data_IF_029765707507
#
_entry.id   IF_029765707507
#
_cell.length_a   1.000
_cell.length_b   1.000
_cell.length_c   1.000
_cell.angle_alpha   90.00
_cell.angle_beta   90.00
_cell.angle_gamma   90.00
#
_symmetry.space_group_name_H-M   'P 1'
#
loop_
_entity.id
_entity.type
_entity.pdbx_description
1 polymer ?
#
# COMPACT_ATOMS: atom_id res chain seq x y z
N UNK A 1 -5.12 -50.25 -54.39
CA UNK A 1 -5.62 -50.97 -53.50
C UNK A 1 -6.48 -50.31 -52.59
N UNK A 2 -7.77 -50.34 -52.70
CA UNK A 2 -8.39 -49.62 -51.96
C UNK A 2 -9.41 -50.48 -50.85
N UNK A 3 -9.39 -50.39 -49.07
CA UNK A 3 -10.16 -51.46 -48.41
C UNK A 3 -10.57 -49.98 -47.48
N UNK A 4 -11.61 -49.32 -47.55
CA UNK A 4 -13.21 -49.56 -46.03
C UNK A 4 -12.53 -49.90 -45.08
N UNK A 5 -13.00 -49.29 -44.49
CA UNK A 5 -13.91 -49.14 -42.94
C UNK A 5 -14.47 -48.05 -42.59
N UNK A 6 -15.82 -47.32 -43.20
CA UNK A 6 -16.47 -47.13 -42.74
C UNK A 6 -17.27 -48.19 -41.87
N UNK A 7 -16.97 -47.85 -40.63
CA UNK A 7 -17.41 -48.86 -39.85
C UNK A 7 -17.03 -48.55 -37.76
N UNK A 8 -17.20 -47.24 -38.06
CA UNK A 8 -17.37 -46.77 -37.05
C UNK A 8 -18.06 -45.91 -35.87
N UNK A 9 -19.66 -45.25 -36.81
CA UNK A 9 -19.80 -44.08 -36.99
C UNK A 9 -21.73 -44.37 -36.82
N UNK A 10 -21.36 -45.33 -36.26
CA UNK A 10 -22.84 -46.42 -36.32
C UNK A 10 -23.36 -47.16 -34.03
N UNK A 11 -22.11 -47.02 -33.53
CA UNK A 11 -22.39 -47.48 -32.06
C UNK A 11 -22.65 -46.46 -31.43
N UNK A 12 -23.02 -44.98 -31.12
CA UNK A 12 -23.14 -44.37 -30.17
C UNK A 12 -24.33 -42.99 -30.66
N UNK A 13 -25.58 -43.95 -31.20
CA UNK A 13 -26.32 -42.90 -31.51
C UNK A 13 -27.90 -44.02 -30.92
N UNK A 14 -27.26 -44.68 -29.95
CA UNK A 14 -28.83 -45.44 -29.33
C UNK A 14 -28.46 -45.94 -27.74
N UNK A 15 -28.13 -44.80 -26.86
CA UNK A 15 -28.32 -44.48 -25.59
C UNK A 15 -28.66 -43.36 -25.14
N UNK A 16 -29.82 -42.70 -26.75
CA UNK A 16 -30.70 -41.81 -25.95
C UNK A 16 -32.51 -42.71 -26.27
N UNK A 17 -32.91 -42.94 -24.73
CA UNK A 17 -34.14 -43.48 -24.91
C UNK A 17 -33.73 -44.53 -23.51
N UNK A 18 -33.73 -44.24 -21.91
CA UNK A 18 -34.79 -44.81 -21.05
C UNK A 18 -34.48 -44.90 -19.93
N UNK A 19 -34.30 -43.51 -19.38
CA UNK A 19 -34.48 -43.50 -17.60
C UNK A 19 -35.63 -42.50 -17.22
N UNK A 20 -36.88 -42.94 -17.47
CA UNK A 20 -37.94 -42.42 -16.76
C UNK A 20 -37.79 -42.88 -15.49
N UNK A 21 -37.57 -42.38 -14.29
CA UNK A 21 -37.69 -43.20 -12.92
C UNK A 21 -37.98 -42.16 -12.16
N UNK A 22 -39.15 -41.50 -11.36
CA UNK A 22 -39.27 -40.98 -10.06
C UNK A 22 -38.75 -39.96 -9.56
N UNK A 23 -38.92 -38.84 -9.84
CA UNK A 23 -38.45 -37.46 -8.99
C UNK A 23 -39.44 -38.07 -7.39
N UNK A 24 -38.12 -37.98 -6.28
CA UNK A 24 -38.85 -37.49 -4.87
C UNK A 24 -39.32 -36.39 -5.20
N UNK A 25 -40.46 -36.29 -4.57
CA UNK A 25 -41.12 -35.44 -3.70
C UNK A 25 -40.53 -35.06 -2.55
N UNK A 26 -39.03 -34.94 -2.21
CA UNK A 26 -38.36 -34.53 -1.29
C UNK A 26 -38.70 -33.38 -0.79
N UNK A 27 -39.59 -33.13 0.58
CA UNK A 27 -40.09 -31.53 1.09
C UNK A 27 -38.19 -31.41 1.95
N UNK A 28 -37.40 -31.17 1.00
CA UNK A 28 -36.44 -30.76 1.53
C UNK A 28 -36.08 -29.94 3.00
N UNK A 29 -35.80 -30.83 3.88
CA UNK A 29 -34.87 -29.76 4.68
C UNK A 29 -35.14 -27.71 4.76
N UNK A 30 -35.72 -26.97 5.37
CA UNK A 30 -35.34 -25.95 5.09
C UNK A 30 -33.82 -25.53 5.25
N UNK A 31 -33.98 -25.09 3.70
CA UNK A 31 -32.45 -24.30 3.57
C UNK A 31 -32.03 -23.34 4.29
N UNK A 32 -31.01 -23.82 5.67
CA UNK A 32 -30.31 -23.22 6.40
C UNK A 32 -29.48 -22.16 5.41
N UNK A 33 -30.16 -20.88 5.47
CA UNK A 33 -29.56 -19.62 5.03
C UNK A 33 -28.47 -19.55 6.29
N UNK A 34 -27.16 -20.18 6.05
CA UNK A 34 -26.37 -20.05 6.59
C UNK A 34 -25.75 -18.34 6.57
N UNK A 35 -25.97 -17.33 7.26
CA UNK A 35 -25.65 -16.48 7.34
C UNK A 35 -23.65 -16.20 7.54
N UNK A 36 -23.49 -16.77 6.54
CA UNK A 36 -21.63 -16.36 6.53
C UNK A 36 -21.62 -15.05 7.03
N UNK A 37 -21.58 -14.43 8.22
CA UNK A 37 -21.17 -13.43 8.59
C UNK A 37 -19.39 -13.37 8.42
N UNK A 38 -19.24 -13.02 7.00
CA UNK A 38 -17.56 -13.28 6.76
C UNK A 38 -17.09 -12.38 7.39
N UNK A 39 -15.98 -12.16 8.02
CA UNK A 39 -15.72 -11.28 9.42
C UNK A 39 -14.34 -10.88 7.89
N UNK A 40 -14.41 -9.55 7.40
CA UNK A 40 -13.73 -8.52 6.59
C UNK A 40 -12.12 -8.52 7.37
N UNK A 41 -12.09 -8.98 8.47
CA UNK A 41 -10.98 -8.45 9.12
C UNK A 41 -9.81 -9.81 9.26
N UNK A 42 -10.47 -10.78 8.97
CA UNK A 42 -9.25 -11.74 8.44
C UNK A 42 -8.84 -11.87 6.86
N UNK A 43 -7.32 -11.93 6.88
CA UNK A 43 -6.51 -11.40 5.99
C UNK A 43 -6.81 -12.63 4.89
N UNK A 44 -7.52 -13.32 5.02
CA UNK A 44 -7.89 -14.93 4.06
C UNK A 44 -8.89 -14.39 3.06
N UNK A 45 -9.95 -13.65 3.62
CA UNK A 45 -11.59 -13.35 2.33
C UNK A 45 -10.83 -11.83 2.08
N UNK A 46 -10.14 -11.00 2.66
CA UNK A 46 -9.54 -9.95 1.93
C UNK A 46 -9.02 -10.14 0.80
N UNK A 47 -8.25 -10.97 0.12
CA UNK A 47 -7.52 -11.53 -0.45
C UNK A 47 -8.75 -11.77 -1.77
N UNK A 48 -10.05 -12.68 -1.40
CA UNK A 48 -11.03 -12.90 -2.51
C UNK A 48 -11.99 -12.26 -2.96
N UNK A 49 -11.97 -11.03 -2.40
CA UNK A 49 -12.74 -9.74 -3.09
C UNK A 49 -12.19 -8.38 -3.05
N UNK A 50 -10.43 -8.82 -3.42
CA UNK A 50 -9.56 -7.12 -4.05
C UNK A 50 -9.66 -6.51 -2.39
N UNK A 51 -10.25 -6.61 -1.29
CA UNK A 51 -10.04 -5.76 -0.49
C UNK A 51 -8.56 -5.31 0.00
N UNK A 52 -7.90 -4.74 0.07
CA UNK A 52 -6.96 -3.79 0.27
C UNK A 52 -7.09 -3.32 1.85
N UNK A 53 -6.74 -3.78 2.99
CA UNK A 53 -7.23 -3.41 4.55
C UNK A 53 -5.95 -2.21 4.82
N UNK A 54 -5.20 -2.09 4.02
CA UNK A 54 -3.81 -0.83 4.08
C UNK A 54 -4.88 0.49 4.06
N UNK A 55 -6.09 0.57 3.30
CA UNK A 55 -7.07 2.06 2.80
C UNK A 55 -7.86 2.33 4.00
N UNK A 56 -8.10 1.81 5.59
CA UNK A 56 -8.90 1.99 6.20
C UNK A 56 -8.68 1.20 7.83
N UNK A 57 -8.23 2.23 8.33
CA UNK A 57 -8.70 1.95 10.17
C UNK A 57 -9.11 0.65 10.47
N UNK A 58 -8.40 -0.50 11.25
CA UNK A 58 -8.15 -1.45 11.41
C UNK A 58 -9.17 -1.49 12.90
N UNK A 59 -8.24 -1.16 13.58
CA UNK A 59 -8.33 -1.21 15.23
C UNK A 59 -7.39 -2.09 15.91
N UNK A 60 -6.00 -2.17 15.09
CA UNK A 60 -4.93 -2.89 15.78
C UNK A 60 -4.15 -2.11 16.61
N UNK A 61 -3.94 -0.50 16.32
CA UNK A 61 -3.20 -0.01 17.16
C UNK A 61 -4.13 1.77 16.76
N UNK A 62 -3.82 2.91 17.73
CA UNK A 62 -3.99 4.01 17.42
C UNK A 62 -3.70 4.79 16.16
N UNK A 63 -2.14 4.35 15.61
CA UNK A 63 -1.72 4.99 14.64
C UNK A 63 -0.95 3.79 13.95
N UNK A 64 -1.86 3.51 12.53
CA UNK A 64 -1.57 2.31 11.84
C UNK A 64 -1.20 2.67 10.67
N UNK A 65 0.06 2.13 10.33
CA UNK A 65 1.16 2.91 9.35
C UNK A 65 1.24 1.25 8.40
N UNK A 66 1.04 1.57 7.18
CA UNK A 66 1.01 0.33 5.99
C UNK A 66 2.48 1.28 5.36
N UNK A 67 3.27 0.35 4.59
CA UNK A 67 4.36 1.10 4.02
C UNK A 67 4.96 0.01 3.02
N UNK A 68 4.37 0.44 1.46
CA UNK A 68 4.70 -0.52 0.31
C UNK A 68 6.37 -1.03 -0.05
N UNK A 69 6.30 -2.19 -0.54
CA UNK A 69 7.58 -3.19 -0.63
C UNK A 69 8.04 -2.53 -2.35
N UNK A 70 7.72 -2.27 -2.76
CA UNK A 70 7.93 -1.85 -3.87
C UNK A 70 9.31 -0.26 -4.22
N UNK A 71 10.28 -0.79 -4.69
CA UNK A 71 11.68 0.36 -4.12
C UNK A 71 11.28 0.96 -4.71
N UNK A 72 11.06 2.26 -4.79
CA UNK A 72 11.61 4.19 -5.33
C UNK A 72 12.59 4.66 -4.98
N UNK A 73 13.50 5.14 -6.15
CA UNK A 73 14.59 5.84 -5.52
C UNK A 73 14.23 6.92 -5.34
N UNK A 74 14.69 7.81 -4.09
CA UNK A 74 14.70 9.27 -3.72
C UNK A 74 16.45 9.66 -3.67
N UNK A 75 16.90 9.25 -4.39
CA UNK A 75 18.48 9.35 -4.59
C UNK A 75 19.26 9.84 -3.73
N UNK A 76 19.99 11.11 -3.57
CA UNK A 76 20.05 11.72 -2.35
C UNK A 76 19.96 12.42 -1.70
N UNK A 77 18.10 12.19 -2.02
CA UNK A 77 17.19 13.26 -0.90
C UNK A 77 16.73 11.91 0.17
N UNK A 78 17.30 12.09 1.24
CA UNK A 78 17.52 11.34 2.33
C UNK A 78 17.35 11.99 3.65
N UNK A 79 16.73 10.97 5.04
CA UNK A 79 16.85 12.00 6.56
C UNK A 79 15.90 13.26 6.53
N UNK A 80 16.36 13.63 7.12
CA UNK A 80 15.48 15.04 7.19
C UNK A 80 15.00 15.85 6.58
N UNK A 81 16.07 15.72 5.20
CA UNK A 81 16.00 16.68 3.72
C UNK A 81 14.36 15.83 3.10
N UNK A 82 14.61 14.47 3.29
CA UNK A 82 13.17 13.52 2.83
C UNK A 82 12.04 14.09 3.59
N UNK A 83 11.94 14.30 4.77
CA UNK A 83 10.73 14.25 5.59
C UNK A 83 10.50 16.21 5.48
N UNK A 84 11.48 17.23 4.87
CA UNK A 84 11.18 18.64 4.99
C UNK A 84 10.83 18.52 3.25
N UNK A 85 10.69 17.49 2.58
CA UNK A 85 9.96 17.74 1.27
C UNK A 85 8.90 16.80 1.24
N UNK A 86 8.95 16.11 1.91
CA UNK A 86 7.59 15.39 2.04
C UNK A 86 6.31 16.29 3.00
N UNK A 87 6.87 16.92 3.83
CA UNK A 87 5.86 17.98 5.04
C UNK A 87 5.74 18.58 3.88
N UNK A 88 6.38 19.43 3.51
CA UNK A 88 6.03 20.89 2.41
C UNK A 88 5.28 20.22 1.40
N UNK A 89 5.46 19.36 0.78
CA UNK A 89 4.72 18.66 -0.49
C UNK A 89 3.10 18.90 -0.18
N UNK A 90 3.17 17.83 0.98
CA UNK A 90 1.80 17.37 1.54
C UNK A 90 1.05 18.62 2.11
N UNK A 91 1.84 19.39 2.64
CA UNK A 91 0.70 20.63 3.44
C UNK A 91 0.53 21.86 2.40
N UNK A 92 1.29 22.08 1.01
CA UNK A 92 1.06 22.49 0.07
C UNK A 92 -0.40 21.90 -0.57
N UNK A 93 -0.32 21.15 -0.99
CA UNK A 93 -1.51 20.26 -1.79
C UNK A 93 -2.55 20.11 -0.77
N UNK A 94 -2.63 20.07 0.18
CA UNK A 94 -3.44 19.94 0.96
C UNK A 94 -3.96 21.43 1.89
N UNK A 95 -3.15 22.26 1.48
CA UNK A 95 -3.41 23.54 2.29
C UNK A 95 -4.84 24.23 2.40
N UNK A 96 -5.29 23.94 1.03
CA UNK A 96 -7.30 24.52 0.79
C UNK A 96 -8.24 24.00 1.50
N UNK A 97 -7.96 22.69 1.99
CA UNK A 97 -9.50 21.74 1.71
C UNK A 97 -9.35 21.68 3.14
N UNK A 98 -10.58 21.79 3.99
CA UNK A 98 -10.94 21.50 4.85
C UNK A 98 -11.52 20.54 5.13
N UNK A 99 -10.86 19.56 6.00
CA UNK A 99 -11.14 18.43 5.93
C UNK A 99 -10.85 16.96 5.19
N UNK A 100 -10.59 17.35 4.35
CA UNK A 100 -10.39 16.44 3.29
C UNK A 100 -9.44 16.89 2.66
N UNK A 101 -8.20 15.65 1.18
CA UNK A 101 -7.49 15.94 0.17
C UNK A 101 -7.50 15.09 -0.48
N UNK A 102 -7.10 15.28 -2.01
CA UNK A 102 -6.65 14.28 -2.69
C UNK A 102 -6.41 14.87 -4.12
N UNK A 103 -5.52 14.07 -4.60
CA UNK A 103 -4.76 15.13 -6.49
C UNK A 103 -5.59 14.29 -7.27
N UNK A 104 -6.23 15.03 -8.10
CA UNK A 104 -6.81 14.65 -9.19
C UNK A 104 -6.07 14.78 -10.24
N UNK A 105 -5.37 15.53 -10.46
CA UNK A 105 -4.05 15.73 -11.56
C UNK A 105 -3.01 15.11 -11.23
N UNK A 106 -2.80 14.82 -12.44
CA UNK A 106 -1.64 13.49 -12.87
C UNK A 106 -0.26 13.99 -12.56
N UNK A 107 -0.36 15.32 -12.14
CA UNK A 107 0.92 16.34 -12.25
C UNK A 107 1.35 15.90 -10.68
N UNK A 108 2.46 14.90 -10.36
CA UNK A 108 2.76 14.60 -8.82
C UNK A 108 3.45 15.75 -8.58
N UNK A 109 3.18 16.12 -7.50
CA UNK A 109 4.16 17.19 -6.94
C UNK A 109 5.83 16.57 -6.82
N UNK A 110 7.25 16.80 -7.56
CA UNK A 110 8.07 16.29 -7.77
C UNK A 110 9.11 17.30 -7.15
N UNK A 111 9.91 16.54 -6.55
CA UNK A 111 11.25 17.04 -5.75
C UNK A 111 12.51 16.59 -6.89
N UNK A 112 13.48 17.82 -6.86
CA UNK A 112 14.97 17.14 -7.51
C UNK A 112 15.53 15.99 -6.88
N UNK A 113 16.27 14.64 -7.49
CA UNK A 113 17.03 14.57 -7.10
C UNK A 113 18.09 13.38 -7.75
N UNK A 114 19.08 12.89 -7.17
CA UNK A 114 19.99 12.40 -7.89
C UNK A 114 20.09 10.77 -7.72
N UNK A 115 20.13 10.24 -8.92
CA UNK A 115 20.54 8.46 -8.86
C UNK A 115 21.38 8.11 -9.69
N UNK A 116 21.79 6.60 -9.69
CA UNK A 116 22.72 6.05 -10.50
C UNK A 116 21.86 5.12 -11.35
N UNK A 117 21.98 5.17 -12.49
CA UNK A 117 21.51 3.94 -13.69
C UNK A 117 21.98 2.62 -13.54
N UNK A 118 21.70 1.49 -13.99
CA UNK A 118 22.14 0.76 -14.01
C UNK A 118 23.12 -0.07 -14.80
N UNK A 119 23.95 -0.11 -14.10
CA UNK A 119 25.94 -0.66 -14.69
C UNK A 119 26.31 0.55 -14.96
N UNK A 120 25.85 1.80 -14.79
CA UNK A 120 26.83 3.01 -14.72
C UNK A 120 26.85 3.57 -13.46
N UNK A 121 27.85 3.96 -13.07
CA UNK A 121 28.59 5.35 -11.96
C UNK A 121 28.59 6.61 -11.54
N UNK A 122 28.09 6.99 -12.70
CA UNK A 122 27.50 8.32 -13.10
C UNK A 122 26.29 8.81 -12.19
N UNK A 123 26.29 10.01 -11.61
CA UNK A 123 24.87 10.34 -11.29
C UNK A 123 24.29 11.21 -12.13
N UNK A 124 22.81 11.11 -12.26
CA UNK A 124 21.75 11.45 -13.19
C UNK A 124 21.08 12.29 -12.67
N UNK A 125 21.02 13.94 -12.69
CA UNK A 125 19.86 14.38 -12.11
C UNK A 125 18.31 13.86 -12.57
N UNK A 126 16.88 14.38 -11.49
CA UNK A 126 15.92 13.48 -12.30
C UNK A 126 14.62 14.39 -11.17
N UNK A 127 13.58 13.38 -11.37
CA UNK A 127 12.64 13.70 -10.31
C UNK A 127 11.90 12.76 -9.50
N UNK A 128 11.81 12.90 -8.38
CA UNK A 128 10.88 11.78 -7.90
C UNK A 128 9.47 12.71 -7.26
N UNK A 129 8.56 11.80 -7.20
CA UNK A 129 7.29 12.31 -7.18
C UNK A 129 6.30 11.89 -6.19
N UNK A 130 5.46 13.18 -5.71
CA UNK A 130 4.65 12.54 -4.57
C UNK A 130 3.17 12.54 -4.95
N UNK A 131 1.78 11.10 -4.59
CA UNK A 131 0.52 11.74 -5.39
C UNK A 131 -0.25 11.38 -4.33
N UNK A 132 -0.32 12.22 -3.72
CA UNK A 132 -2.22 12.29 -2.33
C UNK A 132 -3.41 11.39 -2.91
N UNK A 133 -3.06 10.13 -2.92
CA UNK A 133 -4.77 9.49 -2.72
C UNK A 133 -5.60 9.94 -2.41
N UNK A 134 -5.26 10.11 -0.88
CA UNK A 134 -6.44 10.28 -0.01
C UNK A 134 -5.90 10.98 1.49
N UNK A 135 -6.61 11.89 1.38
CA UNK A 135 -6.68 12.93 2.95
C UNK A 135 -7.75 12.86 3.69
N UNK A 136 -8.26 12.42 4.80
CA UNK A 136 -9.39 12.80 5.74
C UNK A 136 -8.91 13.48 7.27
N UNK A 137 -9.22 14.11 7.63
CA UNK A 137 -8.85 14.90 8.90
C UNK A 137 -10.39 15.40 9.25
N UNK A 138 -10.42 15.47 10.64
CA UNK A 138 -11.05 16.37 11.32
C UNK A 138 -11.07 17.85 11.68
N UNK A 139 -9.68 17.95 12.71
CA UNK A 139 -8.70 19.31 12.73
C UNK A 139 -7.77 19.52 12.15
N UNK A 140 -7.05 20.64 12.56
CA UNK A 140 -6.06 21.14 11.79
C UNK A 140 -4.77 20.51 12.92
N UNK A 141 -4.97 20.03 13.83
CA UNK A 141 -4.33 19.03 14.35
C UNK A 141 -4.04 18.00 14.37
N UNK A 142 -4.90 17.35 13.95
CA UNK A 142 -4.70 15.83 12.90
C UNK A 142 -4.43 15.72 11.68
N UNK A 143 -4.30 16.96 10.73
CA UNK A 143 -3.76 16.91 9.56
C UNK A 143 -2.44 16.91 9.86
N UNK A 144 -1.87 17.93 11.02
CA UNK A 144 -0.47 18.09 10.85
C UNK A 144 0.20 17.20 11.61
N UNK A 145 -0.44 16.01 12.62
CA UNK A 145 -0.09 14.83 12.92
C UNK A 145 0.03 13.46 11.65
N UNK A 146 -1.36 13.70 11.49
CA UNK A 146 -0.92 12.97 9.88
C UNK A 146 0.61 13.14 9.09
N UNK A 147 0.83 14.21 8.64
CA UNK A 147 1.91 14.91 7.73
C UNK A 147 3.03 14.56 8.53
N UNK A 148 3.18 14.56 10.08
CA UNK A 148 4.41 14.46 10.14
C UNK A 148 4.92 13.19 10.54
N UNK A 149 3.93 12.33 10.75
CA UNK A 149 3.76 10.68 10.93
C UNK A 149 4.23 10.18 9.56
N UNK A 150 3.44 10.55 8.49
CA UNK A 150 3.57 9.88 7.26
C UNK A 150 5.27 10.52 7.00
N UNK A 151 5.90 11.80 6.79
CA UNK A 151 7.09 12.22 6.78
C UNK A 151 7.97 11.66 7.29
N UNK A 152 7.82 11.10 8.51
CA UNK A 152 8.51 10.75 9.56
C UNK A 152 8.74 9.35 9.37
N UNK A 153 7.82 8.74 8.97
CA UNK A 153 8.16 6.96 8.39
C UNK A 153 8.75 6.79 7.21
N UNK A 154 8.68 8.12 6.29
CA UNK A 154 9.42 8.35 4.72
C UNK A 154 11.54 8.46 5.42
N UNK A 155 11.02 9.37 6.47
CA UNK A 155 12.59 9.79 6.68
C UNK A 155 13.23 8.46 7.33
N UNK A 156 12.77 7.77 7.98
CA UNK A 156 13.10 6.72 8.83
C UNK A 156 13.22 5.45 8.21
N UNK A 157 12.71 5.44 7.34
CA UNK A 157 12.95 4.38 6.41
C UNK A 157 14.61 4.49 5.37
N UNK A 158 15.30 5.74 5.35
CA UNK A 158 16.44 5.87 4.92
C UNK A 158 17.26 5.37 5.77
N UNK A 159 17.09 5.38 7.07
CA UNK A 159 17.90 5.13 8.42
C UNK A 159 18.61 3.76 8.02
N UNK A 160 17.78 2.82 7.48
CA UNK A 160 18.48 1.64 7.23
C UNK A 160 19.11 0.99 6.09
N UNK A 161 20.28 0.80 6.67
CA UNK A 161 21.35 0.96 5.28
C UNK A 161 21.26 -0.02 4.63
N UNK A 162 20.21 -1.50 4.43
CA UNK A 162 20.06 -2.07 3.32
C UNK A 162 19.02 -1.02 2.18
N UNK A 163 18.33 -0.33 3.02
CA UNK A 163 17.43 0.41 1.98
C UNK A 163 18.57 1.56 1.18
N UNK A 164 19.99 1.52 1.39
CA UNK A 164 20.86 2.85 0.63
C UNK A 164 21.99 1.92 0.44
N UNK A 165 22.52 2.88 -0.60
CA UNK A 165 23.76 2.53 -1.64
C UNK A 165 24.79 3.73 -1.85
N UNK A 166 25.90 2.83 -2.42
CA UNK A 166 26.61 4.25 -2.66
C UNK A 166 27.20 4.13 -3.73
N UNK A 167 27.30 5.36 -4.53
CA UNK A 167 28.28 5.53 -5.75
C UNK A 167 28.96 6.49 -6.02
N UNK A 168 30.33 5.95 -6.00
CA UNK A 168 31.28 7.12 -5.73
C UNK A 168 31.43 8.33 -4.68
N UNK A 169 30.93 7.72 -3.85
CA UNK A 169 31.04 8.03 -2.22
C UNK A 169 29.79 9.05 -2.10
N UNK A 170 28.67 9.15 -2.63
CA UNK A 170 27.63 9.64 -2.58
C UNK A 170 26.53 8.45 -2.13
N UNK A 171 25.90 8.78 -0.96
CA UNK A 171 25.01 7.83 -0.20
C UNK A 171 23.56 8.30 -1.38
N UNK A 172 23.14 7.18 -1.55
CA UNK A 172 21.61 7.02 -2.41
C UNK A 172 20.92 6.11 -1.81
N UNK A 173 19.45 6.45 -1.71
CA UNK A 173 18.29 5.91 -1.00
C UNK A 173 17.16 5.52 -1.73
N UNK A 174 16.32 4.04 -1.34
CA UNK A 174 15.16 3.87 -1.79
C UNK A 174 14.39 3.97 -0.84
N UNK A 175 13.10 3.97 -0.98
CA UNK A 175 11.97 3.75 -0.22
C UNK A 175 10.71 2.81 -0.82
N UNK A 176 9.83 3.18 0.21
CA UNK A 176 8.47 2.01 -0.32
C UNK A 176 8.06 2.82 -1.24
N UNK A 177 6.76 2.63 -2.72
CA UNK A 177 6.08 2.75 -3.17
C UNK A 177 4.83 3.62 -2.57
N UNK A 178 4.80 3.52 -1.22
CA UNK A 178 3.03 3.72 -0.36
C UNK A 178 3.57 3.60 0.95
N UNK A 179 3.11 5.23 1.50
CA UNK A 179 2.58 5.14 3.26
C UNK A 179 1.44 5.21 2.94
N UNK A 180 0.55 4.69 3.75
CA UNK A 180 -1.09 4.72 4.77
C UNK A 180 -0.78 4.85 5.85
N UNK A 181 -1.17 6.03 6.51
CA UNK A 181 -1.82 6.41 7.76
C UNK A 181 -3.04 6.40 7.64
N UNK A 182 -3.74 5.45 9.31
CA UNK A 182 -5.20 5.19 9.36
C UNK A 182 -5.06 5.51 10.94
N UNK A 183 -5.93 6.38 11.52
CA UNK A 183 -6.16 6.45 13.05
C UNK A 183 -7.88 6.78 13.43
N UNK A 184 -8.02 6.44 14.39
CA UNK A 184 -9.68 6.61 14.92
C UNK A 184 -10.36 7.46 14.64
N UNK A 185 -11.65 6.99 14.29
CA UNK A 185 -12.39 8.19 13.67
C UNK A 185 -12.76 9.02 15.11
N UNK A 186 -12.70 10.41 14.67
CA UNK A 186 -13.16 11.37 15.87
C UNK A 186 -14.54 12.07 15.38
N UNK A 187 -15.89 11.79 16.21
CA UNK A 187 -17.28 12.77 15.79
C UNK A 187 -17.33 12.36 14.59
N UNK A 188 -17.18 11.10 13.78
CA UNK A 188 -17.69 10.75 12.57
C UNK A 188 -16.61 10.68 11.49
N UNK A 189 -15.85 11.82 11.39
CA UNK A 189 -14.83 11.92 10.43
C UNK A 189 -13.86 10.81 10.78
N UNK A 190 -13.21 10.41 9.18
CA UNK A 190 -12.04 9.98 8.94
C UNK A 190 -10.66 10.61 9.61
N UNK A 191 -9.35 10.05 10.00
CA UNK A 191 -8.43 10.61 10.10
C UNK A 191 -7.76 9.72 9.31
N UNK A 192 -6.98 9.71 8.11
CA UNK A 192 -6.16 8.81 7.26
C UNK A 192 -5.37 9.97 6.22
N UNK A 193 -4.13 9.63 6.06
CA UNK A 193 -3.47 10.21 4.90
C UNK A 193 -2.74 9.08 3.87
N UNK A 194 -2.84 9.10 2.93
CA UNK A 194 -2.63 8.15 1.89
C UNK A 194 -1.67 8.57 0.74
N UNK A 195 -0.48 8.39 0.77
CA UNK A 195 0.97 8.65 -0.15
C UNK A 195 1.44 8.00 -1.24
N UNK A 196 1.49 8.06 -2.27
CA UNK A 196 2.02 7.12 -2.89
C UNK A 196 3.14 8.00 -3.82
N UNK A 197 4.66 7.67 -3.70
CA UNK A 197 5.57 7.84 -4.20
C UNK A 197 6.02 7.12 -5.59
N UNK A 198 6.35 8.08 -6.52
CA UNK A 198 6.97 7.93 -8.02
C UNK A 198 8.00 8.29 -8.13
N UNK A 199 9.11 7.68 -8.60
CA UNK A 199 10.32 7.77 -9.69
C UNK A 199 10.19 8.51 -10.46
N UNK A 200 11.72 8.67 -10.63
CA UNK A 200 11.69 9.60 -12.42
C UNK A 200 11.90 8.58 -13.84
N UNK A 201 10.79 8.81 -14.33
CA UNK A 201 9.91 7.38 -15.24
C UNK A 201 10.18 8.09 -16.59
N UNK A 202 11.33 7.66 -17.62
CA UNK A 202 10.99 7.60 -18.91
C UNK A 202 10.23 6.09 -18.90
N UNK A 203 8.92 6.36 -18.76
CA UNK A 203 8.26 4.88 -19.00
C UNK A 203 7.92 4.29 -18.51
N UNK A 204 6.95 4.48 -17.69
CA UNK A 204 5.42 3.09 -17.13
C UNK A 204 6.36 2.47 -15.72
N UNK A 205 6.12 2.67 -14.86
CA UNK A 205 6.74 2.22 -13.67
C UNK A 205 8.41 2.36 -13.14
N UNK A 206 8.61 3.32 -11.98
CA UNK A 206 9.64 3.92 -11.91
C UNK A 206 10.14 2.99 -10.81
N UNK A 207 10.79 2.40 -11.23
CA UNK A 207 11.74 1.20 -10.41
C UNK A 207 13.02 2.08 -9.69
N UNK A 208 13.47 1.60 -8.75
CA UNK A 208 15.06 1.80 -8.16
C UNK A 208 15.84 0.82 -8.92
N UNK A 209 16.35 1.52 -9.89
CA UNK A 209 17.43 0.38 -10.68
C UNK A 209 18.53 -0.09 -9.72
N UNK A 210 18.71 0.29 -8.95
CA UNK A 210 19.77 -0.09 -8.01
C UNK A 210 19.37 -0.47 -6.57
N UNK A 211 19.71 -0.82 -5.86
CA UNK A 211 19.76 -0.85 -4.15
C UNK A 211 18.54 -1.84 -4.12
N UNK A 212 18.41 -1.90 -2.93
CA UNK A 212 17.07 -2.46 -2.55
C UNK A 212 15.96 -1.44 -1.88
N UNK A 213 14.78 -2.32 -1.38
CA UNK A 213 13.38 -1.24 -0.01
C UNK A 213 13.62 -2.51 0.49
N UNK A 214 14.24 -2.33 1.57
CA UNK A 214 13.16 -4.03 2.82
C UNK A 214 12.87 -3.17 3.62
N UNK A 215 11.21 -3.78 3.51
CA UNK A 215 10.27 -3.04 4.44
C UNK A 215 10.22 -3.37 5.67
N UNK A 216 10.62 -5.06 5.77
CA UNK A 216 10.53 -5.20 7.04
C UNK A 216 11.51 -5.01 7.69
N UNK A 217 12.83 -5.24 7.72
CA UNK A 217 13.94 -4.80 8.30
C UNK A 217 14.04 -3.20 8.83
N UNK A 218 13.12 -2.05 7.98
CA UNK A 218 12.75 -0.59 8.35
C UNK A 218 11.79 -0.61 9.59
N UNK A 219 11.54 -1.59 9.70
CA UNK A 219 9.66 -1.50 11.22
C UNK A 219 10.72 -0.71 12.17
N UNK A 220 11.63 -1.38 12.65
CA UNK A 220 12.79 -0.83 13.50
C UNK A 220 12.92 0.35 13.99
N UNK A 221 13.43 1.09 12.56
CA UNK A 221 13.41 1.90 11.98
C UNK A 221 12.70 3.01 12.58
N UNK A 222 11.33 3.17 11.73
CA UNK A 222 9.74 3.84 11.45
C UNK A 222 9.32 3.65 13.07
N UNK A 223 9.36 2.25 14.00
CA UNK A 223 8.82 2.80 15.34
C UNK A 223 9.51 3.61 16.37
N UNK A 224 10.32 3.88 16.56
CA UNK A 224 10.84 5.47 17.66
C UNK A 224 10.58 6.70 16.75
N UNK A 225 10.72 6.57 15.38
CA UNK A 225 10.38 8.28 14.82
C UNK A 225 8.96 8.12 15.02
N UNK A 226 7.92 7.15 15.24
CA UNK A 226 6.47 7.83 15.51
C UNK A 226 6.31 7.48 16.82
N UNK A 227 6.85 6.87 17.93
CA UNK A 227 7.17 7.41 19.18
C UNK A 227 7.43 8.41 19.45
N UNK A 228 8.10 9.63 18.40
CA UNK A 228 8.03 11.10 19.03
C UNK A 228 6.61 11.74 18.66
N UNK A 229 5.68 11.56 18.35
CA UNK A 229 4.36 11.69 18.12
C UNK A 229 3.32 11.18 19.45
N UNK A 230 3.99 10.31 20.38
CA UNK A 230 2.94 10.02 21.29
C UNK A 230 1.97 10.58 22.09
N UNK A 231 2.88 12.23 22.23
CA UNK A 231 2.20 13.24 23.07
C UNK A 231 1.16 13.59 22.99
N UNK A 232 1.27 14.16 21.07
CA UNK A 232 0.27 14.50 20.47
C UNK A 232 -1.09 13.41 20.28
N UNK A 233 -0.87 12.44 19.79
CA UNK A 233 -1.88 10.82 19.57
C UNK A 233 -2.56 11.58 20.77
N UNK A 234 -1.92 11.09 22.12
CA UNK A 234 -2.75 11.04 23.65
C UNK A 234 -3.57 12.00 23.66
N UNK A 235 -3.13 13.69 23.36
CA UNK A 235 -3.82 14.37 23.29
C UNK A 235 -5.59 14.24 22.42
N UNK A 236 -5.21 14.01 21.61
CA UNK A 236 -6.64 13.79 20.77
C UNK A 236 -7.25 12.58 20.69
N UNK A 237 -6.97 11.31 20.73
CA UNK A 237 -7.62 10.27 21.16
C UNK A 237 -7.61 9.36 22.79
N UNK A 238 -6.48 9.80 23.40
CA UNK A 238 -6.33 9.66 25.06
C UNK A 238 -5.85 8.28 25.27
N UNK A 239 -5.11 7.57 23.78
CA UNK A 239 -4.25 6.45 23.84
C UNK A 239 -3.36 6.85 22.90
N UNK A 240 -1.80 5.97 22.85
CA UNK A 240 -0.92 5.89 22.10
C UNK A 240 -0.80 4.24 22.23
N UNK A 241 -0.41 3.48 21.10
CA UNK A 241 -0.16 2.50 20.56
C UNK A 241 0.08 3.05 18.93
N UNK A 242 0.73 2.20 18.50
CA UNK A 242 1.51 2.18 17.08
C UNK A 242 1.54 0.71 16.30
N UNK A 243 1.49 0.56 15.53
CA UNK A 243 1.23 -0.45 14.20
C UNK A 243 1.58 -0.48 13.42
N UNK A 244 3.19 -0.71 12.74
CA UNK A 244 3.76 -0.29 11.19
C UNK A 244 3.59 -1.69 10.37
N UNK A 245 2.83 -1.68 9.77
CA UNK A 245 3.26 -2.81 8.32
C UNK A 245 3.49 -2.52 7.09
N UNK A 246 3.91 -3.60 6.72
CA UNK A 246 4.59 -3.63 5.28
C UNK A 246 2.95 -4.42 4.37
N UNK A 247 3.09 -3.79 2.97
CA UNK A 247 2.24 -4.41 1.78
C UNK A 247 3.32 -5.10 1.36
N UNK A 248 3.18 -6.37 1.35
CA UNK A 248 3.97 -7.39 0.68
C UNK A 248 2.83 -8.12 -0.13
N UNK A 249 2.59 -8.14 -1.49
CA UNK A 249 2.23 -9.07 -1.72
C UNK A 249 0.15 -8.95 -1.68
N UNK A 250 0.08 -7.32 -1.86
CA UNK A 250 -1.21 -7.43 -1.74
C UNK A 250 -1.95 -6.60 -0.40
N UNK A 251 -1.31 -7.16 1.05
CA UNK A 251 -1.57 -7.29 2.14
C UNK A 251 -1.09 -7.82 3.29
N UNK A 252 0.05 -8.83 3.10
CA UNK A 252 0.58 -9.48 3.89
C UNK A 252 2.07 -8.98 4.58
N UNK A 253 1.57 -8.88 6.10
CA UNK A 253 2.49 -8.62 6.83
C UNK A 253 3.52 -9.09 7.25
N UNK A 254 5.16 -8.44 7.59
CA UNK A 254 6.25 -8.42 7.61
C UNK A 254 5.99 -10.37 8.85
N UNK A 255 6.49 -11.24 8.98
CA UNK A 255 6.74 -12.31 9.96
C UNK A 255 7.33 -11.48 10.98
#
# INVERSE_FOLDING_TARGET
MKYNFIMVFLGLAMCLLTMVSAAPTGEGPPSASYNVTIDLKDPKYAELLGYDPSYYYQGYATVEIWVGQTPVNVGNVYGGELYRVASRVIEHECASHDGWCYQTNWRLSKFNTRYAQPNDDNLYEGETGFKIEQGNWETPQSRKLLIGILSGAMEATTNNPANCYHVRGVKLCNIGDIYRVNMPKTNGYKNDLHLRVVGDGIGRYTHAYRGIHDCCGTRSWIDPSIDGTKDEVNQIWHQYSRDVRCIIDGWTVCP
#
